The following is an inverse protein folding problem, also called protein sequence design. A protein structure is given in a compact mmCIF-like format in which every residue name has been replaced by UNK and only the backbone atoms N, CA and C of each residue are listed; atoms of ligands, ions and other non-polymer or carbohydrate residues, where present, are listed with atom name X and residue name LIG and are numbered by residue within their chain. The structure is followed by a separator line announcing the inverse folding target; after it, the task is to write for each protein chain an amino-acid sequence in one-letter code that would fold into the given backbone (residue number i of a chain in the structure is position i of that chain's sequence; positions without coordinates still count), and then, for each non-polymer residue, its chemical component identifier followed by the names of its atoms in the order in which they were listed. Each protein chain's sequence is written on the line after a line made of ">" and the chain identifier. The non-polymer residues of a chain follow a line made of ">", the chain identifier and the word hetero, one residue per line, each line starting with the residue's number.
data_IF_470180860823
#
_entry.id   IF_470180860823
#
_cell.length_a   1.000
_cell.length_b   1.000
_cell.length_c   1.000
_cell.angle_alpha   90.00
_cell.angle_beta   90.00
_cell.angle_gamma   90.00
#
_symmetry.space_group_name_H-M   'P 1'
#
loop_
_entity.id
_entity.type
_entity.pdbx_description
1 polymer ?
#
# COMPACT_ATOMS: atom_id res chain seq x y z
N UNK A 1 3.02 -13.65 -7.30
CA UNK A 1 3.40 -12.05 -8.02
C UNK A 1 4.83 -12.16 -7.78
N UNK A 2 5.44 -11.91 -8.90
CA UNK A 2 7.21 -12.13 -9.45
C UNK A 2 7.83 -10.51 -8.23
N UNK A 3 7.06 -9.96 -8.46
CA UNK A 3 7.87 -8.43 -7.53
C UNK A 3 7.92 -8.96 -5.78
N UNK A 4 7.61 -9.93 -5.64
CA UNK A 4 7.27 -10.24 -4.33
C UNK A 4 8.59 -11.49 -3.88
N UNK A 5 8.79 -12.27 -4.76
CA UNK A 5 9.37 -13.28 -4.68
C UNK A 5 10.68 -13.39 -3.95
N UNK A 6 11.53 -12.36 -3.57
CA UNK A 6 12.33 -12.19 -2.72
C UNK A 6 12.39 -12.37 -1.41
N UNK A 7 11.04 -12.09 -0.94
CA UNK A 7 10.21 -11.78 0.08
C UNK A 7 10.32 -13.26 0.75
N UNK A 8 10.76 -14.31 1.69
CA UNK A 8 10.11 -14.92 2.23
C UNK A 8 8.61 -15.03 2.56
N UNK A 9 7.59 -16.46 2.35
CA UNK A 9 6.73 -16.82 2.41
C UNK A 9 5.44 -15.98 3.39
N UNK A 10 5.96 -15.66 4.57
CA UNK A 10 5.25 -14.98 5.23
C UNK A 10 4.55 -13.84 4.89
N UNK A 11 6.62 -12.93 4.70
CA UNK A 11 6.05 -11.49 3.97
C UNK A 11 5.14 -11.09 2.79
N UNK A 12 5.47 -12.32 2.32
CA UNK A 12 4.92 -12.24 0.89
C UNK A 12 3.26 -12.16 0.72
N UNK A 13 2.88 -13.12 1.42
CA UNK A 13 1.59 -13.49 1.56
C UNK A 13 0.75 -12.08 2.51
N UNK A 14 1.57 -12.07 3.71
CA UNK A 14 0.88 -10.61 4.37
C UNK A 14 0.46 -9.35 3.61
N UNK A 15 2.20 -9.02 3.19
CA UNK A 15 1.80 -7.85 1.95
C UNK A 15 0.99 -7.73 1.10
N UNK A 16 0.72 -8.88 -0.09
CA UNK A 16 -0.39 -9.11 -1.31
C UNK A 16 -1.76 -9.11 0.12
N UNK A 17 -1.98 -9.52 0.83
CA UNK A 17 -3.45 -9.82 1.69
C UNK A 17 -3.63 -8.12 1.82
N UNK A 18 -2.87 -7.67 2.73
CA UNK A 18 -2.95 -6.56 2.91
C UNK A 18 -3.12 -5.05 1.97
N UNK A 19 -2.72 -5.54 0.74
CA UNK A 19 -2.91 -5.08 -0.26
C UNK A 19 -4.45 -5.24 -1.14
N UNK A 20 -4.41 -6.83 -1.00
CA UNK A 20 -5.78 -7.33 -1.74
C UNK A 20 -7.09 -6.58 -0.65
N UNK A 21 -6.80 -6.43 0.34
CA UNK A 21 -7.84 -6.01 0.86
C UNK A 21 -8.27 -4.45 0.97
N UNK A 22 -7.38 -3.49 0.77
CA UNK A 22 -7.48 -2.59 0.59
C UNK A 22 -7.83 -2.46 -0.91
N UNK A 23 -7.39 -3.19 -1.76
CA UNK A 23 -8.41 -3.33 -3.41
C UNK A 23 -9.80 -3.73 -3.26
N UNK A 24 -9.80 -4.48 -2.74
CA UNK A 24 -11.15 -5.15 -2.27
C UNK A 24 -12.38 -3.67 -1.76
N UNK A 25 -11.61 -2.91 -1.01
CA UNK A 25 -12.31 -1.89 -0.63
C UNK A 25 -12.79 -0.86 -1.23
N UNK A 26 -12.68 -0.92 -2.66
CA UNK A 26 -13.23 -0.38 -3.78
C UNK A 26 -12.81 1.18 -3.88
N UNK A 27 -11.77 2.07 -3.24
CA UNK A 27 -11.83 3.40 -3.55
C UNK A 27 -12.20 4.29 -4.35
N UNK A 28 -13.36 5.22 -4.10
CA UNK A 28 -14.00 5.62 -4.93
C UNK A 28 -12.92 7.03 -5.73
N UNK A 29 -11.68 7.24 -5.48
CA UNK A 29 -11.08 8.44 -5.91
C UNK A 29 -9.73 7.99 -5.82
N UNK A 30 -8.40 8.42 -6.42
CA UNK A 30 -7.45 8.32 -6.46
C UNK A 30 -6.13 8.64 -5.32
N UNK A 31 -7.29 9.77 -4.72
CA UNK A 31 -6.89 10.62 -3.43
C UNK A 31 -7.02 9.33 -1.89
N UNK A 32 -8.22 8.79 -1.95
CA UNK A 32 -8.69 7.98 -1.72
C UNK A 32 -7.86 6.55 -1.34
N UNK A 33 -7.58 6.28 -2.40
CA UNK A 33 -6.82 5.16 -2.59
C UNK A 33 -5.41 5.31 -2.26
N UNK A 34 -4.67 6.53 -2.18
CA UNK A 34 -3.30 7.07 -1.81
C UNK A 34 -3.13 7.49 -0.37
N UNK A 35 -4.37 7.81 -0.22
CA UNK A 35 -4.29 7.78 1.37
C UNK A 35 -4.39 7.26 1.99
N UNK A 36 -5.08 5.65 2.02
CA UNK A 36 -5.39 4.36 2.47
C UNK A 36 -3.73 3.57 2.32
N UNK A 37 -3.15 3.70 1.09
CA UNK A 37 -2.12 3.49 0.82
C UNK A 37 -0.74 3.83 1.73
N UNK A 38 -0.76 4.82 1.94
CA UNK A 38 0.37 5.84 3.00
C UNK A 38 0.01 5.36 4.21
N UNK A 39 -1.27 4.81 4.91
CA UNK A 39 -1.62 4.86 6.05
C UNK A 39 -1.12 3.25 6.61
N UNK A 40 -1.58 2.43 5.56
CA UNK A 40 -0.84 1.21 5.41
C UNK A 40 0.73 1.12 5.39
N UNK A 41 1.98 2.05 4.28
CA UNK A 41 2.90 2.33 4.71
C UNK A 41 3.50 2.35 5.84
N UNK A 42 2.73 3.49 6.56
CA UNK A 42 2.96 4.53 7.66
C UNK A 42 2.68 3.20 8.73
N UNK A 43 2.08 2.15 8.73
CA UNK A 43 1.46 0.81 9.76
C UNK A 43 2.65 -0.40 9.52
N UNK A 44 3.03 -0.24 8.53
CA UNK A 44 4.03 -1.62 7.93
C UNK A 44 5.74 -0.73 8.56
N UNK A 45 6.11 0.55 8.14
CA UNK A 45 7.04 0.86 8.85
C UNK A 45 7.31 1.49 10.16
N UNK A 46 6.41 1.87 11.25
CA UNK A 46 5.98 2.05 12.32
C UNK A 46 6.54 4.04 11.92
N UNK A 47 6.33 4.48 10.75
CA UNK A 47 6.79 5.74 10.89
C UNK A 47 5.84 6.65 10.11
N UNK A 48 5.63 7.74 10.90
CA UNK A 48 5.03 8.74 10.27
C UNK A 48 4.74 9.25 8.28
N UNK A 49 3.55 9.43 8.12
CA UNK A 49 3.58 9.57 6.41
C UNK A 49 2.69 11.12 6.43
N UNK A 50 3.13 11.91 5.59
CA UNK A 50 2.12 13.07 5.71
C UNK A 50 0.79 12.76 4.60
N UNK A 51 -0.43 12.94 5.12
CA UNK A 51 -1.72 12.63 4.73
C UNK A 51 -2.61 13.89 4.87
N UNK A 52 -2.64 14.58 3.65
CA UNK A 52 -3.97 15.81 3.46
C UNK A 52 -3.50 16.94 4.32
N UNK A 53 -1.69 17.24 4.46
CA UNK A 53 -1.17 18.18 5.41
C UNK A 53 -0.72 17.67 6.56
N UNK A 54 -1.10 16.49 7.07
CA UNK A 54 -1.09 16.42 8.52
C UNK A 54 -0.21 14.83 9.12
N UNK A 55 0.53 14.90 9.64
CA UNK A 55 1.58 13.69 9.71
C UNK A 55 0.66 12.63 10.56
N UNK A 56 0.61 11.46 10.25
CA UNK A 56 0.05 10.19 10.50
C UNK A 56 0.39 9.40 10.89
N UNK A 57 0.14 8.88 11.63
CA UNK A 57 -1.14 8.24 12.74
C UNK A 57 -0.37 9.57 13.77
N UNK A 58 -1.52 10.04 14.30
CA UNK A 58 -1.35 11.52 15.17
C UNK A 58 -1.50 11.02 16.24
N UNK A 59 -0.63 11.22 17.03
CA UNK A 59 -0.95 10.69 18.63
C UNK A 59 0.13 9.67 18.99
N UNK A 60 1.07 8.82 18.18
CA UNK A 60 2.28 8.24 18.05
C UNK A 60 3.38 8.93 17.82
N UNK A 61 4.26 9.04 19.13
CA UNK A 61 5.52 9.46 18.64
C UNK A 61 6.82 8.67 17.40
N UNK A 62 5.97 8.48 16.25
CA UNK A 62 6.93 7.77 15.25
C UNK A 62 7.33 8.55 14.16
N UNK A 63 8.59 8.36 13.95
CA UNK A 63 9.50 9.11 13.18
C UNK A 63 8.88 9.73 12.07
N UNK A 64 8.86 10.55 11.09
CA UNK A 64 8.68 10.77 10.16
C UNK A 64 9.28 9.67 8.97
N UNK A 65 8.79 9.35 8.04
CA UNK A 65 9.57 8.72 6.97
C UNK A 65 10.11 9.87 5.72
N UNK A 66 11.52 9.33 6.15
CA UNK A 66 12.37 10.21 4.65
C UNK A 66 11.58 10.52 3.47
N UNK A 67 11.52 11.38 3.04
CA UNK A 67 11.02 11.89 2.40
C UNK A 67 11.37 11.46 0.62
N UNK A 68 12.64 10.90 0.36
CA UNK A 68 13.01 10.27 -0.29
C UNK A 68 13.00 8.43 -0.67
N UNK A 69 12.85 8.05 0.60
CA UNK A 69 12.19 7.14 1.12
C UNK A 69 10.73 6.57 0.91
N UNK A 70 10.30 7.58 1.63
CA UNK A 70 8.57 7.93 1.03
C UNK A 70 8.14 7.51 -0.54
N UNK A 71 8.52 8.41 -1.32
CA UNK A 71 8.71 8.28 -2.79
C UNK A 71 8.68 7.00 -3.08
N UNK A 72 9.68 6.51 -2.86
CA UNK A 72 9.96 4.92 -3.45
C UNK A 72 9.30 4.33 -2.58
N UNK A 73 8.90 4.08 -1.19
CA UNK A 73 8.01 2.91 -0.85
C UNK A 73 6.71 3.48 -1.77
N UNK A 74 6.11 4.32 -1.75
CA UNK A 74 4.61 4.85 -2.26
C UNK A 74 4.51 4.42 -3.79
N UNK A 75 6.17 4.48 -4.40
CA UNK A 75 5.76 4.00 -6.12
C UNK A 75 5.82 2.44 -6.07
N UNK A 76 6.36 1.74 -5.34
CA UNK A 76 6.19 0.77 -5.13
C UNK A 76 4.81 0.14 -5.09
N UNK A 77 3.90 0.50 -3.69
CA UNK A 77 2.75 0.36 -2.91
C UNK A 77 1.77 0.12 -3.90
N UNK A 78 1.97 1.27 -4.67
CA UNK A 78 0.65 2.10 -5.55
C UNK A 78 0.85 0.73 -7.13
N UNK A 79 2.65 0.90 -7.18
CA UNK A 79 2.37 -0.15 -8.72
C UNK A 79 1.87 -1.67 -8.28
N UNK A 80 2.08 -2.31 -6.97
CA UNK A 80 1.26 -3.41 -6.24
C UNK A 80 0.30 -3.58 -6.56
N UNK A 81 -1.02 -2.51 -5.83
CA UNK A 81 -1.99 -2.05 -6.16
C UNK A 81 -2.52 -2.34 -7.60
N UNK A 82 -2.21 -1.48 -8.19
CA UNK A 82 -2.55 -1.58 -9.60
C UNK A 82 -1.85 -2.97 -10.42
N UNK A 83 -1.14 -3.92 -10.12
CA UNK A 83 -1.26 -5.39 -10.81
C UNK A 83 -2.09 -6.59 -10.11
N UNK A 84 -2.12 -5.91 -8.55
CA UNK A 84 -3.12 -6.59 -7.85
C UNK A 84 -4.67 -6.84 -8.58
N UNK A 85 -5.18 -5.19 -8.87
CA UNK A 85 -6.53 -4.87 -9.24
C UNK A 85 -6.60 -5.26 -10.87
N UNK A 86 -5.74 -5.20 -11.68
CA UNK A 86 -5.38 -5.94 -13.19
C UNK A 86 -5.64 -7.14 -12.91
N UNK A 87 -5.24 -7.86 -12.29
CA UNK A 87 -4.98 -9.38 -11.95
C UNK A 87 -6.71 -10.10 -11.66
N UNK A 88 -7.11 -9.16 -10.77
CA UNK A 88 -8.56 -9.42 -10.33
C UNK A 88 -9.64 -8.80 -11.40
N UNK A 89 -8.75 -7.77 -12.43
CA UNK A 89 -10.18 -7.97 -13.85
C UNK A 89 -10.05 -8.93 -14.90
N UNK A 90 -8.43 -9.49 -15.02
CA UNK A 90 -8.45 -11.02 -15.87
C UNK A 90 -9.15 -12.25 -15.01
N UNK A 91 -9.02 -12.28 -14.37
CA UNK A 91 -9.96 -13.41 -13.37
C UNK A 91 -11.63 -13.28 -13.40
N UNK A 92 -11.98 -12.40 -13.71
CA UNK A 92 -13.37 -12.23 -13.94
C UNK A 92 -14.30 -12.05 -15.53
N UNK A 93 -13.16 -12.30 -16.21
CA UNK A 93 -13.64 -12.06 -17.67
C UNK A 93 -13.37 -13.88 -18.07
N UNK A 94 -13.68 -14.40 -17.23
CA UNK A 94 -12.51 -15.96 -17.63
C UNK A 94 -14.09 -17.08 -17.45
N UNK A 95 -14.97 -16.47 -17.59
CA UNK A 95 -16.77 -17.05 -17.32
C UNK A 95 -17.42 -17.14 -18.20
#
# INVERSE_FOLDING_TARGET
>A
MEILQKLDNGTRYTTEYLVRFIAKLQPKSTAIRTDLLRRLVASLTHQALGIQGTLRPVGMEWNKLRQGTAGQVMLFIDKLYDMIVGDSAQNKCSY
#
